data_IF_638255470281
#
_entry.id   IF_638255470281
#
_cell.length_a   1.000
_cell.length_b   1.000
_cell.length_c   1.000
_cell.angle_alpha   90.00
_cell.angle_beta   90.00
_cell.angle_gamma   90.00
#
_symmetry.space_group_name_H-M   'P 1'
#
loop_
_entity.id
_entity.type
_entity.pdbx_description
1 polymer ?
#
# COMPACT_ATOMS: atom_id res chain seq x y z
N UNK A 1 -13.67 -29.13 9.90
CA UNK A 1 -12.94 -28.46 11.23
C UNK A 1 -11.47 -28.71 10.90
N UNK A 2 -10.91 -30.03 11.46
CA UNK A 2 -9.74 -29.82 11.47
C UNK A 2 -8.42 -29.20 10.12
N UNK A 3 -9.12 -29.70 9.37
CA UNK A 3 -8.97 -29.26 7.91
C UNK A 3 -8.49 -27.58 7.49
N UNK A 4 -10.24 -27.16 8.13
CA UNK A 4 -10.32 -25.53 7.81
C UNK A 4 -9.43 -24.99 8.53
N UNK A 5 -9.16 -25.58 9.93
CA UNK A 5 -8.16 -24.60 10.47
C UNK A 5 -6.90 -24.10 10.14
N UNK A 6 -6.41 -25.23 9.65
CA UNK A 6 -5.57 -25.77 9.35
C UNK A 6 -4.80 -24.86 7.76
N UNK A 7 -5.93 -24.74 7.05
CA UNK A 7 -5.77 -23.58 5.96
C UNK A 7 -6.15 -22.02 6.38
N UNK A 8 -6.98 -21.48 7.11
CA UNK A 8 -7.10 -20.38 7.79
C UNK A 8 -5.72 -19.84 8.82
N UNK A 9 -5.13 -21.04 9.69
CA UNK A 9 -4.04 -20.55 10.13
C UNK A 9 -2.67 -20.39 9.40
N UNK A 10 -2.60 -21.84 8.04
CA UNK A 10 -1.70 -21.30 7.10
C UNK A 10 -2.07 -20.28 6.62
N UNK A 11 -2.80 -19.95 6.00
CA UNK A 11 -3.73 -18.73 5.15
C UNK A 11 -2.70 -17.36 6.22
N UNK A 12 -3.49 -17.64 7.15
CA UNK A 12 -3.03 -16.09 8.30
C UNK A 12 -1.26 -15.80 8.46
N UNK A 13 -0.74 -17.39 8.44
CA UNK A 13 0.64 -17.34 8.88
C UNK A 13 1.34 -16.89 7.63
N UNK A 14 0.75 -17.67 6.53
CA UNK A 14 1.46 -16.74 4.97
C UNK A 14 1.10 -15.10 5.06
N UNK A 15 0.14 -14.24 5.49
CA UNK A 15 -0.53 -13.34 5.46
C UNK A 15 0.59 -12.60 6.19
N UNK A 16 0.87 -13.06 7.31
CA UNK A 16 1.52 -12.71 8.29
C UNK A 16 2.74 -12.50 8.46
N UNK A 17 3.92 -13.58 7.57
CA UNK A 17 5.10 -13.67 6.65
C UNK A 17 5.35 -12.59 5.70
N UNK A 18 4.13 -12.14 4.69
CA UNK A 18 4.38 -11.20 3.96
C UNK A 18 4.17 -10.04 4.66
N UNK A 19 3.51 -10.27 6.00
CA UNK A 19 3.57 -8.79 6.59
C UNK A 19 5.20 -8.19 7.19
N UNK A 20 5.39 -9.63 7.48
CA UNK A 20 7.26 -8.89 8.16
C UNK A 20 8.05 -8.86 7.02
N UNK A 21 7.62 -9.09 5.47
CA UNK A 21 8.72 -8.69 4.19
C UNK A 21 8.74 -7.36 4.17
N UNK A 22 7.42 -6.50 4.80
CA UNK A 22 7.32 -4.68 4.70
C UNK A 22 8.22 -4.31 5.93
N UNK A 23 9.57 -4.03 5.47
CA UNK A 23 10.57 -3.19 6.60
C UNK A 23 10.09 -1.36 6.40
N UNK A 24 8.66 -0.86 6.50
CA UNK A 24 8.32 0.25 6.81
C UNK A 24 8.41 0.66 8.00
N UNK A 25 9.09 1.15 8.48
CA UNK A 25 9.39 1.62 9.96
C UNK A 25 7.89 2.43 10.60
N UNK A 26 7.11 2.65 11.04
CA UNK A 26 5.87 3.23 11.48
C UNK A 26 4.67 3.46 10.13
N UNK A 27 4.18 2.07 9.64
CA UNK A 27 3.45 1.73 8.53
C UNK A 27 1.69 2.11 9.43
N UNK A 28 1.35 3.09 7.90
CA UNK A 28 0.25 3.49 8.62
C UNK A 28 -1.10 2.92 7.83
N UNK A 29 -0.34 2.64 6.60
CA UNK A 29 -1.83 2.25 5.84
C UNK A 29 -1.04 1.07 4.58
N UNK A 30 -1.72 0.47 4.20
CA UNK A 30 -1.20 -0.55 2.88
C UNK A 30 -2.44 -0.78 2.40
N UNK A 31 -2.12 -0.96 0.88
CA UNK A 31 -3.12 -1.56 -0.34
C UNK A 31 -2.76 -2.51 -1.26
N UNK A 32 -3.55 -3.40 -1.54
CA UNK A 32 -2.73 -4.65 -2.24
C UNK A 32 -4.09 -4.90 -3.53
N UNK A 33 -3.13 -5.41 -4.52
CA UNK A 33 -4.21 -4.86 -5.92
C UNK A 33 -3.52 -5.63 -7.13
N UNK A 34 -3.55 -6.38 -8.26
CA UNK A 34 -3.40 -6.71 -9.24
C UNK A 34 -2.04 -7.03 -8.97
N UNK A 35 -1.47 -7.60 -8.17
CA UNK A 35 0.38 -7.96 -7.79
C UNK A 35 0.98 -6.95 -7.46
N UNK A 36 0.36 -5.52 -7.36
CA UNK A 36 1.22 -4.42 -6.71
C UNK A 36 0.75 -3.94 -4.87
N UNK A 37 1.59 -3.75 -4.21
CA UNK A 37 1.39 -3.36 -3.17
C UNK A 37 1.63 -1.38 -3.11
N UNK A 38 1.07 -0.93 -2.68
CA UNK A 38 1.57 0.69 -1.79
C UNK A 38 1.29 0.30 -0.77
N UNK A 39 1.68 1.60 0.05
CA UNK A 39 1.65 1.93 1.59
C UNK A 39 2.11 3.10 1.89
N UNK A 40 1.91 3.56 2.72
CA UNK A 40 2.08 4.65 3.39
C UNK A 40 2.45 4.79 4.94
N UNK A 41 3.87 5.74 5.50
CA UNK A 41 4.31 5.77 6.75
C UNK A 41 3.22 6.56 7.49
N UNK A 42 3.58 6.99 8.90
CA UNK A 42 2.99 7.62 9.62
C UNK A 42 3.61 8.94 9.19
N UNK A 43 4.72 9.28 9.02
CA UNK A 43 4.86 10.89 8.22
C UNK A 43 4.60 11.00 6.94
N UNK A 44 3.41 10.42 6.74
CA UNK A 44 2.66 10.04 5.43
C UNK A 44 3.59 10.36 3.79
N UNK A 45 4.54 9.41 3.82
CA UNK A 45 5.61 9.37 2.81
C UNK A 45 4.75 8.04 2.38
N UNK A 46 4.70 8.38 1.02
CA UNK A 46 3.79 7.12 0.67
C UNK A 46 4.90 6.24 -0.36
N UNK A 47 5.17 5.08 -0.80
CA UNK A 47 5.75 3.70 -1.23
C UNK A 47 4.86 3.29 -2.10
N UNK A 48 5.94 2.42 -2.74
CA UNK A 48 5.10 1.40 -3.89
C UNK A 48 6.09 0.06 -3.45
N UNK A 49 5.77 -1.40 -3.33
CA UNK A 49 6.87 -2.13 -2.93
C UNK A 49 6.83 -2.94 -3.92
N UNK A 50 8.43 -3.41 -3.86
CA UNK A 50 8.58 -4.81 -5.14
C UNK A 50 9.41 -5.50 -4.74
N UNK A 51 9.05 -6.92 -4.70
CA UNK A 51 9.58 -8.04 -3.86
C UNK A 51 10.26 -7.48 -2.47
N UNK A 52 11.40 -7.38 -1.70
CA UNK A 52 11.62 -6.82 -0.68
C UNK A 52 12.39 -5.42 -0.48
N UNK A 53 11.59 -4.47 -1.98
CA UNK A 53 12.32 -3.27 -2.03
C UNK A 53 11.52 -2.43 -1.62
N UNK A 54 11.24 -1.33 -0.75
CA UNK A 54 10.12 -0.22 -0.44
C UNK A 54 10.89 1.16 -1.64
N UNK A 55 9.87 1.34 -2.49
CA UNK A 55 10.37 2.38 -3.68
C UNK A 55 9.56 3.85 -2.88
N UNK A 56 10.34 4.56 -2.04
CA UNK A 56 9.98 5.99 -1.94
C UNK A 56 9.15 6.82 -3.20
N UNK A 57 7.61 7.17 -3.13
CA UNK A 57 7.05 7.89 -4.21
C UNK A 57 7.08 9.48 -3.86
N UNK A 58 7.16 10.46 -4.60
CA UNK A 58 7.15 11.49 -4.12
C UNK A 58 6.10 11.98 -3.58
N UNK A 59 6.20 13.22 -3.07
CA UNK A 59 5.21 14.11 -2.02
C UNK A 59 4.60 13.34 -0.47
N UNK A 60 3.63 13.79 0.22
CA UNK A 60 3.25 13.45 1.03
C UNK A 60 1.43 13.07 1.07
N UNK A 61 1.46 11.67 1.39
CA UNK A 61 -0.03 10.72 1.51
C UNK A 61 -0.42 10.32 2.73
N UNK A 62 -1.93 10.56 2.68
CA UNK A 62 -2.40 10.03 3.92
C UNK A 62 -2.55 8.53 3.96
N UNK A 63 -3.58 8.42 2.84
CA UNK A 63 -3.52 7.54 2.14
C UNK A 63 -3.22 6.61 0.51
N UNK A 64 -2.82 6.12 -0.21
CA UNK A 64 -2.81 5.47 -1.35
C UNK A 64 -3.40 4.14 -1.26
N UNK A 65 -3.96 3.92 -2.82
CA UNK A 65 -5.04 2.55 -2.94
C UNK A 65 -3.95 2.28 -4.68
N UNK A 66 -3.91 1.17 -4.86
CA UNK A 66 -4.00 0.44 -6.04
C UNK A 66 -5.06 -0.10 -7.08
N UNK A 67 -5.22 -0.32 -8.02
CA UNK A 67 -6.29 -0.95 -8.49
C UNK A 67 -6.49 -0.90 -10.34
N UNK A 68 -7.52 -1.31 -11.34
CA UNK A 68 -7.22 -1.52 -12.47
C UNK A 68 -7.22 0.60 -12.99
N UNK A 69 -7.45 1.22 -12.55
CA UNK A 69 -7.56 2.29 -12.46
C UNK A 69 -6.16 3.29 -12.61
N UNK A 70 -5.20 2.44 -11.99
CA UNK A 70 -4.03 3.10 -11.44
C UNK A 70 -4.00 2.85 -10.16
N UNK A 71 -2.82 4.02 -9.79
CA UNK A 71 -2.74 4.61 -7.79
C UNK A 71 -3.50 5.60 -8.03
N UNK A 72 -4.05 5.65 -6.52
CA UNK A 72 -5.08 7.12 -6.33
C UNK A 72 -4.29 7.17 -4.94
N UNK A 73 -4.28 8.71 -4.59
CA UNK A 73 -3.91 8.85 -3.12
C UNK A 73 -4.79 10.14 -2.55
N UNK A 74 -4.56 9.85 -0.98
CA UNK A 74 -5.15 11.49 -1.22
C UNK A 74 -4.03 11.90 0.55
N UNK A 75 -3.91 13.51 -0.04
CA UNK A 75 -2.97 14.15 1.23
C UNK A 75 -3.69 14.59 2.26
N UNK A 76 -3.25 15.01 3.32
CA UNK A 76 -3.56 15.73 4.75
C UNK A 76 -4.47 16.54 4.48
N UNK A 77 -5.04 17.08 3.17
CA UNK A 77 -5.78 18.34 3.53
C UNK A 77 -7.08 18.11 2.97
N UNK A 78 -6.85 16.31 1.88
CA UNK A 78 -8.28 15.47 1.58
C UNK A 78 -8.25 16.03 0.24
N UNK A 79 -6.98 16.31 -0.39
CA UNK A 79 -7.22 17.26 -2.19
C UNK A 79 -6.76 15.30 -2.35
N UNK A 80 -7.64 15.21 -3.54
CA UNK A 80 -7.40 13.70 -4.61
C UNK A 80 -6.44 13.85 -5.45
N UNK A 81 -5.47 12.79 -5.82
CA UNK A 81 -4.59 13.03 -6.78
C UNK A 81 -4.17 11.59 -7.55
N UNK A 82 -4.40 11.44 -8.51
CA UNK A 82 -3.78 10.51 -9.31
C UNK A 82 -2.10 10.08 -9.67
N UNK A 83 -1.40 9.23 -9.94
CA UNK A 83 -0.41 8.99 -10.02
C UNK A 83 -0.06 8.88 -11.06
N UNK A 84 0.25 9.42 -12.30
CA UNK A 84 0.64 9.23 -13.79
C UNK A 84 2.18 9.78 -14.12
N UNK A 85 3.00 8.76 -14.48
CA UNK A 85 4.16 9.10 -15.04
C UNK A 85 5.21 9.65 -14.64
N UNK A 86 5.22 9.10 -13.25
CA UNK A 86 6.31 9.40 -11.89
C UNK A 86 5.54 10.53 -11.24
N UNK A 87 4.59 11.07 -11.18
CA UNK A 87 3.87 12.21 -10.53
C UNK A 87 2.47 12.07 -9.91
N UNK A 88 2.11 12.90 -9.02
CA UNK A 88 0.93 13.19 -8.33
C UNK A 88 0.62 14.25 -8.88
N UNK A 89 -1.01 14.06 -9.80
CA UNK A 89 -2.06 14.80 -10.54
C UNK A 89 -2.93 15.22 -10.00
N UNK A 90 -3.12 16.17 -9.42
CA UNK A 90 -4.40 16.58 -8.51
C UNK A 90 -5.85 16.52 -9.52
N UNK A 91 -6.66 15.93 -8.49
CA UNK A 91 -7.86 15.57 -9.76
C UNK A 91 -8.83 16.58 -8.80
N UNK A 92 -10.24 16.90 -9.21
CA UNK A 92 -11.06 17.56 -8.70
C UNK A 92 -11.90 16.72 -8.21
N UNK A 93 -12.49 16.92 -6.95
CA UNK A 93 -13.45 15.93 -6.29
C UNK A 93 -15.02 15.85 -6.71
#
# INVERSE_FOLDING_TARGET
IYRDIMRATAAILLVLCLLAVINIKNLMQIDAGLGQLVATDTSQNPYYLVGDESIRLPGSMKHITVGPAGIWGVNKADSIYKYVAGNWVQVAG
#
